data_IF_358908874900
#
_entry.id   IF_358908874900
#
_cell.length_a   1.000
_cell.length_b   1.000
_cell.length_c   1.000
_cell.angle_alpha   90.00
_cell.angle_beta   90.00
_cell.angle_gamma   90.00
#
_symmetry.space_group_name_H-M   'P 1'
#
loop_
_entity.id
_entity.type
_entity.pdbx_description
1 polymer ?
#
# COMPACT_ATOMS: atom_id res chain seq x y z
N UNK A 1 19.01 -1.10 32.20
CA UNK A 1 19.04 -0.79 30.88
C UNK A 1 19.04 -1.38 29.31
N UNK A 2 19.93 -2.60 29.47
CA UNK A 2 19.92 -3.78 28.71
C UNK A 2 18.54 -4.50 28.27
N UNK A 3 17.79 -4.79 28.49
CA UNK A 3 16.15 -5.61 29.34
C UNK A 3 15.86 -4.55 27.93
N UNK A 4 15.10 -3.24 28.42
CA UNK A 4 14.66 -2.71 27.02
C UNK A 4 15.32 -2.21 25.95
N UNK A 5 16.47 -2.17 25.90
CA UNK A 5 16.75 -1.66 24.66
C UNK A 5 16.98 -3.04 23.82
N UNK A 6 17.03 -4.40 24.62
CA UNK A 6 16.13 -5.77 23.52
C UNK A 6 15.26 -5.99 23.53
N UNK A 7 14.06 -5.34 23.61
CA UNK A 7 12.83 -5.32 23.59
C UNK A 7 12.45 -4.39 22.40
N UNK A 8 12.94 -3.09 22.62
CA UNK A 8 13.05 -1.97 22.07
C UNK A 8 13.29 -2.65 20.02
N UNK A 9 14.64 -3.01 20.13
CA UNK A 9 15.04 -3.70 19.16
C UNK A 9 14.37 -4.56 18.34
N UNK A 10 14.02 -5.58 19.32
CA UNK A 10 13.05 -6.59 18.50
C UNK A 10 11.37 -6.37 17.85
N UNK A 11 10.82 -5.13 18.96
CA UNK A 11 9.87 -4.55 18.21
C UNK A 11 10.18 -3.45 16.92
N UNK A 12 11.37 -2.67 17.02
CA UNK A 12 11.57 -1.93 15.54
C UNK A 12 11.76 -3.17 14.05
N UNK A 13 12.45 -4.50 14.86
CA UNK A 13 12.86 -5.45 13.94
C UNK A 13 11.06 -5.89 13.12
N UNK A 14 10.55 -6.13 13.78
CA UNK A 14 8.92 -6.45 13.53
C UNK A 14 8.02 -5.86 12.95
N UNK A 15 8.38 -4.30 13.39
CA UNK A 15 7.93 -2.83 13.04
C UNK A 15 8.20 -2.62 11.10
N UNK A 16 9.73 -2.82 10.82
CA UNK A 16 10.57 -2.61 9.90
C UNK A 16 9.65 -3.88 8.96
N UNK A 17 9.64 -5.10 9.25
CA UNK A 17 9.52 -5.89 8.12
C UNK A 17 8.09 -5.80 7.93
N UNK A 18 7.01 -5.27 8.80
CA UNK A 18 5.87 -4.91 7.86
C UNK A 18 5.89 -3.99 6.94
N UNK A 19 6.26 -4.28 5.46
CA UNK A 19 5.88 -3.25 4.60
C UNK A 19 5.12 -1.90 4.68
N UNK A 20 5.85 -0.98 5.27
CA UNK A 20 5.77 0.22 5.58
C UNK A 20 3.50 0.42 5.03
N UNK A 21 3.00 0.62 6.07
CA UNK A 21 1.57 1.41 6.01
C UNK A 21 1.90 2.97 5.31
N UNK A 22 2.32 3.20 4.15
CA UNK A 22 2.87 4.18 3.66
C UNK A 22 3.41 4.12 2.18
N UNK A 23 3.30 3.17 1.52
CA UNK A 23 3.90 2.91 0.25
C UNK A 23 3.03 2.91 -0.44
N UNK A 24 2.13 4.56 -0.77
CA UNK A 24 1.54 4.82 -1.90
C UNK A 24 2.34 4.58 -3.06
N UNK A 25 1.56 4.12 -4.16
CA UNK A 25 2.54 4.35 -5.53
C UNK A 25 2.31 5.72 -6.34
N UNK A 26 3.38 6.06 -6.22
CA UNK A 26 3.45 7.39 -6.93
C UNK A 26 2.64 7.54 -8.29
N UNK A 27 2.42 6.22 -8.82
CA UNK A 27 1.67 6.41 -10.37
C UNK A 27 1.02 5.63 -10.34
N UNK A 28 -0.61 6.09 -10.50
CA UNK A 28 -1.80 4.85 -10.94
C UNK A 28 -1.19 3.55 -12.02
N UNK A 29 -1.13 2.54 -11.60
CA UNK A 29 -0.49 1.63 -13.10
C UNK A 29 -1.11 2.05 -13.94
N UNK A 30 -1.09 2.15 -15.37
CA UNK A 30 -1.75 2.47 -16.74
C UNK A 30 -3.06 1.92 -17.42
N UNK A 31 -3.11 0.49 -16.49
CA UNK A 31 -4.15 -0.36 -16.34
C UNK A 31 -5.96 -0.38 -15.63
N UNK A 32 -5.37 0.62 -14.46
CA UNK A 32 -6.21 1.53 -13.78
C UNK A 32 -6.37 2.72 -13.98
N UNK A 33 -7.50 3.37 -13.52
CA UNK A 33 -8.48 4.82 -13.79
C UNK A 33 -8.56 5.41 -12.48
N UNK A 34 -8.43 6.61 -12.51
CA UNK A 34 -8.74 7.69 -11.24
C UNK A 34 -10.17 7.58 -11.66
N UNK A 35 -10.80 7.53 -9.95
CA UNK A 35 -12.48 7.69 -10.00
C UNK A 35 -12.27 7.75 -8.21
N UNK A 36 -13.77 8.51 -8.16
CA UNK A 36 -13.81 8.24 -6.32
C UNK A 36 -14.41 6.84 -6.08
N UNK A 37 -15.03 6.14 -6.63
CA UNK A 37 -15.50 4.62 -6.66
C UNK A 37 -15.15 4.08 -7.13
N UNK A 38 -14.40 2.86 -7.10
CA UNK A 38 -14.35 1.66 -7.81
C UNK A 38 -15.73 1.02 -8.06
N UNK A 39 -15.11 -0.01 -9.30
CA UNK A 39 -16.70 -0.71 -9.15
C UNK A 39 -16.26 -2.09 -8.73
N UNK A 40 -17.56 -2.86 -8.16
CA UNK A 40 -17.70 -4.32 -7.57
C UNK A 40 -16.58 -5.26 -8.55
N UNK A 41 -15.37 -5.62 -8.37
CA UNK A 41 -14.23 -6.22 -9.02
C UNK A 41 -12.75 -5.34 -9.30
N UNK A 42 -13.01 -4.85 -8.53
CA UNK A 42 -11.79 -3.77 -8.63
C UNK A 42 -11.09 -2.93 -7.37
N UNK A 43 -9.65 -3.48 -7.12
CA UNK A 43 -8.86 -3.01 -5.57
C UNK A 43 -8.74 -1.27 -6.08
N UNK A 44 -9.46 -1.12 -5.14
CA UNK A 44 -8.71 0.46 -4.91
C UNK A 44 -7.39 0.61 -4.39
N UNK A 45 -6.83 1.31 -4.70
CA UNK A 45 -5.49 1.87 -4.03
C UNK A 45 -5.24 3.18 -4.30
N UNK A 46 -4.47 3.78 -3.13
CA UNK A 46 -4.30 5.48 -3.47
C UNK A 46 -3.06 5.86 -4.17
N UNK A 47 -3.30 6.51 -4.79
CA UNK A 47 -1.98 6.48 -5.39
C UNK A 47 -1.78 8.30 -5.80
N UNK A 48 -0.74 8.89 -5.75
CA UNK A 48 -0.33 10.27 -5.66
C UNK A 48 -1.22 11.18 -6.68
N UNK A 49 -1.14 10.18 -8.64
CA UNK A 49 -1.15 10.87 -9.61
C UNK A 49 -2.56 11.24 -9.23
N UNK A 50 -3.90 9.89 -8.70
CA UNK A 50 -4.97 10.46 -8.77
C UNK A 50 -5.42 11.36 -7.34
N UNK A 51 -6.45 12.35 -7.29
CA UNK A 51 -6.68 12.89 -6.76
C UNK A 51 -7.70 12.05 -5.51
N UNK A 52 -8.28 11.01 -5.88
CA UNK A 52 -9.36 10.21 -5.36
C UNK A 52 -8.29 8.81 -5.26
N UNK A 53 -9.05 8.10 -5.79
CA UNK A 53 -8.66 6.25 -5.82
C UNK A 53 -8.19 5.78 -7.41
N UNK A 54 -6.97 4.81 -7.38
CA UNK A 54 -6.63 4.28 -8.70
C UNK A 54 -7.74 3.16 -8.48
N UNK A 55 -8.57 2.96 -9.22
CA UNK A 55 -9.56 1.47 -9.45
C UNK A 55 -8.33 0.48 -10.18
N UNK A 56 -7.88 -0.36 -10.13
CA UNK A 56 -7.62 -1.45 -11.06
C UNK A 56 -7.86 -2.68 -10.50
N UNK A 57 -8.83 -3.58 -11.97
CA UNK A 57 -9.24 -4.58 -11.96
C UNK A 57 -8.10 -6.16 -11.47
N UNK A 58 -9.33 -6.90 -10.72
CA UNK A 58 -8.33 -7.54 -10.17
C UNK A 58 -7.32 -8.76 -11.10
N UNK A 59 -7.64 -9.13 -11.88
CA UNK A 59 -7.07 -10.14 -13.07
C UNK A 59 -5.80 -9.23 -13.18
N UNK A 60 -5.59 -8.13 -12.84
CA UNK A 60 -4.35 -7.52 -13.11
C UNK A 60 -3.39 -7.90 -12.04
N UNK A 61 -3.44 -8.27 -11.05
CA UNK A 61 -2.81 -8.34 -10.11
C UNK A 61 -2.36 -10.48 -9.92
N UNK A 62 -1.39 -10.44 -11.16
CA UNK A 62 -0.60 -11.78 -11.52
C UNK A 62 -0.40 -12.22 -12.63
N UNK A 63 0.16 -11.23 -13.29
CA UNK A 63 0.99 -11.23 -14.79
C UNK A 63 2.47 -10.33 -14.81
#
# INVERSE_FOLDING_TARGET
MRFLCLVLTIFLLVSLTVPGYGLMPKYCHTVGYCSDKCAKGEMWSSAYDCKSFCCVPYIWKGK
#
